data_IF_935918933593
#
_entry.id   IF_935918933593
#
_cell.length_a   1.000
_cell.length_b   1.000
_cell.length_c   1.000
_cell.angle_alpha   90.00
_cell.angle_beta   90.00
_cell.angle_gamma   90.00
#
_symmetry.space_group_name_H-M   'P 1'
#
loop_
_entity.id
_entity.type
_entity.pdbx_description
1 polymer ?
#
# COMPACT_ATOMS: atom_id res chain seq x y z
N UNK A 1 6.12 -19.82 -0.97
CA UNK A 1 5.21 -19.65 -1.29
C UNK A 1 4.06 -20.16 -0.27
N UNK A 2 4.02 -21.39 0.50
CA UNK A 2 2.95 -21.84 1.02
C UNK A 2 2.79 -20.49 2.33
N UNK A 3 3.35 -19.59 2.95
CA UNK A 3 3.37 -18.45 3.92
C UNK A 3 1.83 -17.49 3.50
N UNK A 4 2.49 -17.28 1.67
CA UNK A 4 1.01 -16.80 0.83
C UNK A 4 0.43 -17.21 0.35
N UNK A 5 0.15 -18.27 0.42
CA UNK A 5 -1.19 -19.59 0.15
C UNK A 5 -2.17 -19.49 1.83
N UNK A 6 -1.31 -19.69 2.73
CA UNK A 6 -1.96 -19.58 3.87
C UNK A 6 -2.61 -18.36 4.26
N UNK A 7 -1.74 -17.32 4.24
CA UNK A 7 -2.40 -16.17 4.08
C UNK A 7 -3.33 -15.39 3.57
N UNK A 8 -3.17 -15.96 2.63
CA UNK A 8 -4.47 -16.04 0.98
C UNK A 8 -6.12 -16.66 1.91
N UNK A 9 -5.53 -17.70 2.27
CA UNK A 9 -6.62 -18.95 2.44
C UNK A 9 -7.70 -18.19 4.00
N UNK A 10 -6.35 -17.51 4.67
CA UNK A 10 -7.05 -16.47 5.90
C UNK A 10 -7.67 -15.98 5.90
N UNK A 11 -7.95 -15.26 4.42
CA UNK A 11 -8.82 -14.01 4.48
C UNK A 11 -8.07 -13.16 4.05
N UNK A 12 -6.48 -12.72 3.84
CA UNK A 12 -5.88 -11.59 3.25
C UNK A 12 -6.30 -10.86 2.18
N UNK A 13 -6.31 -9.75 1.80
CA UNK A 13 -6.64 -9.47 0.48
C UNK A 13 -5.46 -9.06 0.14
N UNK A 14 -4.13 -8.52 0.45
CA UNK A 14 -2.77 -8.51 -0.22
C UNK A 14 -1.49 -8.63 0.83
N UNK A 15 -0.84 -9.31 -0.10
CA UNK A 15 0.26 -9.70 0.79
C UNK A 15 1.91 -8.60 0.61
N UNK A 16 2.55 -8.35 1.41
CA UNK A 16 4.05 -7.86 1.76
C UNK A 16 4.36 -8.52 2.38
N UNK A 17 5.66 -9.00 0.54
CA UNK A 17 7.03 -9.45 1.08
C UNK A 17 8.47 -8.21 0.99
N UNK A 18 8.68 -7.61 2.03
CA UNK A 18 9.59 -7.03 2.34
C UNK A 18 11.44 -7.55 2.30
N UNK A 19 12.03 -6.66 1.90
CA UNK A 19 13.43 -6.80 2.14
C UNK A 19 14.15 -8.57 1.67
N UNK A 20 12.73 -8.69 0.79
CA UNK A 20 14.04 -10.31 -0.19
C UNK A 20 13.00 -9.88 -1.40
N UNK A 21 13.17 -9.66 -2.15
CA UNK A 21 13.04 -9.43 -3.87
C UNK A 21 12.76 -11.12 -4.71
N UNK A 22 13.58 -11.79 -4.09
CA UNK A 22 13.62 -12.98 -4.86
C UNK A 22 12.31 -13.60 -4.01
N UNK A 23 12.51 -13.69 -2.91
CA UNK A 23 10.76 -14.21 -2.65
C UNK A 23 9.19 -13.66 -3.22
N UNK A 24 9.81 -12.00 -3.52
CA UNK A 24 8.47 -11.49 -4.19
C UNK A 24 8.15 -12.00 -5.55
N UNK A 25 9.76 -12.12 -6.65
CA UNK A 25 9.11 -12.79 -8.00
C UNK A 25 8.70 -14.07 -7.22
N UNK A 26 8.87 -15.16 -7.00
CA UNK A 26 8.65 -16.27 -6.46
C UNK A 26 6.71 -16.46 -6.21
N UNK A 27 6.92 -15.40 -4.99
CA UNK A 27 5.33 -15.16 -4.93
C UNK A 27 4.26 -14.74 -6.00
N UNK A 28 5.29 -13.88 -6.55
CA UNK A 28 4.70 -13.10 -7.82
C UNK A 28 4.00 -14.67 -8.84
N UNK A 29 4.93 -14.80 -9.25
CA UNK A 29 5.17 -16.21 -10.07
C UNK A 29 3.86 -17.53 -10.04
N UNK A 30 4.34 -17.62 -8.51
CA UNK A 30 3.11 -18.39 -7.88
C UNK A 30 1.80 -18.06 -7.57
N UNK A 31 1.82 -16.60 -8.35
CA UNK A 31 -0.11 -16.54 -8.02
C UNK A 31 -0.27 -16.37 -9.36
N UNK A 32 0.33 -15.68 -10.31
CA UNK A 32 -0.23 -15.44 -11.57
C UNK A 32 -0.78 -16.84 -11.75
N UNK A 33 0.01 -18.35 -11.77
CA UNK A 33 -0.52 -19.63 -11.85
C UNK A 33 -1.86 -19.95 -11.34
N UNK A 34 -2.22 -19.23 -10.16
CA UNK A 34 -3.78 -19.76 -9.30
C UNK A 34 -4.65 -18.88 -9.68
N UNK A 35 -5.05 -17.62 -10.24
CA UNK A 35 -6.21 -17.21 -11.42
C UNK A 35 -6.81 -16.51 -10.08
N UNK A 36 -6.23 -15.41 -9.05
CA UNK A 36 -7.20 -15.27 -7.86
C UNK A 36 -7.30 -13.61 -8.52
N UNK A 37 -8.52 -14.12 -7.95
CA UNK A 37 -9.08 -12.71 -8.43
C UNK A 37 -8.35 -11.27 -7.62
N UNK A 38 -8.36 -9.75 -7.68
CA UNK A 38 -7.99 -8.88 -7.18
C UNK A 38 -8.75 -8.53 -5.92
N UNK A 39 -8.73 -8.17 -4.86
CA UNK A 39 -9.97 -7.46 -3.80
C UNK A 39 -9.85 -6.53 -4.26
N UNK A 40 -11.68 -6.10 -4.36
CA UNK A 40 -11.99 -4.59 -4.64
C UNK A 40 -11.73 -3.78 -3.44
N UNK A 41 -11.77 -4.30 -2.24
CA UNK A 41 -11.12 -3.50 -1.81
C UNK A 41 -9.70 -2.55 -1.42
N UNK A 42 -8.68 -3.17 -2.26
CA UNK A 42 -7.86 -2.42 -2.28
C UNK A 42 -7.87 -1.23 -3.47
N UNK A 43 -9.11 -1.65 -4.26
CA UNK A 43 -9.10 0.19 -4.93
C UNK A 43 -9.39 1.47 -4.24
N UNK A 44 -9.82 1.41 -2.95
CA UNK A 44 -10.25 1.80 -1.61
C UNK A 44 -8.98 2.58 -1.10
N UNK A 45 -7.86 2.09 -1.13
CA UNK A 45 -6.61 2.35 -0.71
C UNK A 45 -5.74 3.78 -1.33
N UNK A 46 -6.46 4.08 -2.42
CA UNK A 46 -5.38 4.63 -3.56
C UNK A 46 -6.24 6.20 -3.38
N UNK A 47 -5.10 7.11 -3.06
CA UNK A 47 -5.30 8.18 -3.00
C UNK A 47 -6.64 9.06 -3.90
N UNK A 48 -7.12 9.62 -3.18
CA UNK A 48 -8.08 10.99 -4.06
C UNK A 48 -7.94 12.26 -4.62
N UNK A 49 -6.52 12.81 -3.98
CA UNK A 49 -5.63 13.91 -3.96
C UNK A 49 -4.10 13.30 -4.66
N UNK A 50 -3.31 14.17 -4.97
CA UNK A 50 -1.83 13.97 -5.18
C UNK A 50 -1.42 15.25 -5.53
N UNK A 51 -1.14 16.52 -4.84
CA UNK A 51 -0.60 17.84 -4.50
C UNK A 51 0.69 17.34 -4.90
N UNK A 52 1.54 18.20 -5.20
CA UNK A 52 2.72 18.56 -6.18
C UNK A 52 3.46 19.09 -4.73
N UNK A 53 5.17 18.71 -4.96
CA UNK A 53 5.66 19.34 -3.67
C UNK A 53 5.47 20.42 -3.31
N UNK A 54 5.19 21.71 -4.35
CA UNK A 54 5.53 22.52 -4.08
C UNK A 54 4.07 23.56 -3.81
N UNK A 55 2.97 23.04 -4.84
CA UNK A 55 1.77 23.35 -3.70
C UNK A 55 1.27 23.06 -2.68
N UNK A 56 1.95 21.72 -2.45
CA UNK A 56 1.72 21.46 -0.98
C UNK A 56 2.42 22.23 0.07
N UNK A 57 3.65 22.73 -0.23
CA UNK A 57 4.26 23.80 0.72
C UNK A 57 3.67 24.52 0.65
N UNK A 58 3.21 25.61 -0.22
CA UNK A 58 2.31 26.35 -0.22
C UNK A 58 0.79 26.54 0.21
N UNK A 59 0.65 25.56 0.43
CA UNK A 59 -0.63 25.73 1.36
C UNK A 59 -1.29 25.88 2.77
N UNK A 60 -1.87 26.81 3.33
CA UNK A 60 -2.31 27.40 4.10
C UNK A 60 -2.73 26.63 5.43
N UNK A 61 -3.42 25.58 4.84
CA UNK A 61 -3.56 24.59 5.64
C UNK A 61 -2.87 23.80 6.50
N UNK A 62 -1.58 23.32 5.54
CA UNK A 62 -0.75 22.87 5.74
C UNK A 62 0.71 23.50 7.00
N UNK A 63 0.79 25.01 6.48
CA UNK A 63 1.09 25.18 7.45
C UNK A 63 0.96 25.78 8.55
N UNK A 64 -0.65 25.78 8.70
CA UNK A 64 -1.20 25.70 10.30
C UNK A 64 -1.22 24.34 11.23
N UNK A 65 -1.48 23.77 10.47
CA UNK A 65 -1.35 22.50 11.26
C UNK A 65 -0.27 21.79 11.55
N UNK A 66 1.05 22.16 10.97
CA UNK A 66 2.60 22.20 11.29
C UNK A 66 3.02 23.49 12.71
N UNK A 67 2.34 24.42 12.42
CA UNK A 67 2.23 25.41 13.13
C UNK A 67 1.90 24.89 14.67
N UNK A 68 0.90 23.88 14.45
CA UNK A 68 0.29 23.54 15.54
C UNK A 68 0.90 22.08 16.40
N UNK A 69 1.56 21.36 15.45
CA UNK A 69 2.31 20.52 16.05
C UNK A 69 3.17 20.61 16.56
N UNK A 70 3.71 21.66 16.00
CA UNK A 70 5.26 22.20 16.63
C UNK A 70 4.99 22.54 18.42
N UNK A 71 4.10 23.36 18.46
CA UNK A 71 3.65 24.03 19.74
C UNK A 71 3.37 23.12 20.78
N UNK A 72 2.54 21.53 20.70
CA UNK A 72 2.83 20.51 21.74
C UNK A 72 3.93 19.71 22.03
#
# INVERSE_FOLDING_TARGET
QEKARAALAAGCDMLLVCNDRAGAIEVLAALASSRIAASPRLARMRARRRPDWASLEGDARRGAIQAALAAC
#
